data_IF_502250016660
#
_entry.id   IF_502250016660
#
_cell.length_a   1.000
_cell.length_b   1.000
_cell.length_c   1.000
_cell.angle_alpha   90.00
_cell.angle_beta   90.00
_cell.angle_gamma   90.00
#
_symmetry.space_group_name_H-M   'P 1'
#
loop_
_entity.id
_entity.type
_entity.pdbx_description
1 polymer ?
#
# COMPACT_ATOMS: atom_id res chain seq x y z
N UNK A 1 51.81 54.07 -21.30
CA UNK A 1 50.99 53.98 -20.29
C UNK A 1 49.43 54.02 -20.25
N UNK A 2 48.40 53.51 -20.46
CA UNK A 2 46.96 54.38 -20.63
C UNK A 2 46.54 53.46 -19.37
N UNK A 3 46.34 54.72 -18.62
CA UNK A 3 45.31 54.46 -17.28
C UNK A 3 44.07 54.15 -17.59
N UNK A 4 43.55 53.04 -17.50
CA UNK A 4 41.94 52.55 -17.36
C UNK A 4 41.34 53.37 -16.60
N UNK A 5 40.64 54.45 -16.89
CA UNK A 5 39.58 55.35 -15.90
C UNK A 5 38.41 54.48 -15.98
N UNK A 6 38.33 54.18 -14.74
CA UNK A 6 36.83 53.92 -15.04
C UNK A 6 36.15 55.24 -14.16
N UNK A 7 35.59 55.52 -15.39
CA UNK A 7 34.60 57.27 -14.99
C UNK A 7 33.56 56.29 -14.02
N UNK A 8 34.01 57.42 -12.21
CA UNK A 8 32.53 57.73 -11.68
C UNK A 8 31.66 57.99 -12.46
N UNK A 9 31.13 57.64 -12.59
CA UNK A 9 29.27 58.39 -13.14
C UNK A 9 29.40 59.72 -13.44
N UNK A 10 29.76 59.97 -14.71
CA UNK A 10 28.94 61.53 -15.30
C UNK A 10 27.97 60.86 -15.93
N UNK A 11 27.22 61.75 -14.64
CA UNK A 11 26.24 62.50 -15.83
C UNK A 11 24.88 62.12 -16.34
N UNK A 12 24.67 60.23 -16.88
CA UNK A 12 24.26 59.47 -17.29
C UNK A 12 23.99 58.22 -16.27
N UNK A 13 22.45 58.36 -15.45
CA UNK A 13 22.51 57.22 -14.94
C UNK A 13 22.81 55.56 -15.84
N UNK A 14 23.22 55.42 -15.04
CA UNK A 14 23.76 53.66 -15.80
C UNK A 14 22.54 53.29 -16.26
N UNK A 15 21.67 52.55 -17.35
CA UNK A 15 20.73 52.23 -18.07
C UNK A 15 20.36 51.10 -17.27
N UNK A 16 19.47 51.58 -16.70
CA UNK A 16 18.43 50.20 -15.48
C UNK A 16 18.14 49.06 -16.19
N UNK A 17 18.31 48.94 -17.82
CA UNK A 17 18.41 47.38 -18.62
C UNK A 17 20.16 46.71 -17.94
N UNK A 18 21.04 47.45 -17.99
CA UNK A 18 22.05 47.18 -18.08
C UNK A 18 22.63 46.50 -16.33
N UNK A 19 21.89 47.16 -15.06
CA UNK A 19 21.80 46.97 -13.93
C UNK A 19 20.84 45.83 -13.32
N UNK A 20 19.87 45.84 -14.15
CA UNK A 20 19.05 45.09 -13.05
C UNK A 20 19.29 43.60 -13.83
N UNK A 21 19.76 42.68 -13.10
CA UNK A 21 20.08 41.24 -13.13
C UNK A 21 18.48 40.78 -13.29
N UNK A 22 17.74 39.95 -14.37
CA UNK A 22 16.68 38.94 -14.47
C UNK A 22 16.70 37.08 -13.84
N UNK A 23 15.73 37.25 -13.62
CA UNK A 23 15.92 35.72 -12.68
C UNK A 23 16.75 34.68 -13.37
N UNK A 24 16.71 34.58 -14.88
CA UNK A 24 17.65 33.82 -15.71
C UNK A 24 19.20 34.38 -15.37
N UNK A 25 19.58 35.80 -14.64
CA UNK A 25 20.70 35.71 -14.67
C UNK A 25 21.59 35.60 -13.08
N UNK A 26 20.76 34.87 -12.40
CA UNK A 26 21.48 34.88 -10.94
C UNK A 26 21.30 33.09 -11.29
N UNK A 27 21.22 32.24 -11.94
CA UNK A 27 21.31 30.71 -12.07
C UNK A 27 22.99 30.50 -12.74
N UNK A 28 22.92 28.85 -11.59
CA UNK A 28 24.32 28.32 -11.96
C UNK A 28 24.58 28.40 -13.39
N UNK A 29 25.96 28.62 -13.46
CA UNK A 29 26.31 29.37 -14.59
C UNK A 29 26.67 30.49 -15.34
N UNK A 30 26.14 31.43 -14.26
CA UNK A 30 25.70 33.07 -14.60
C UNK A 30 27.04 33.74 -13.69
N UNK A 31 27.33 35.01 -14.04
CA UNK A 31 28.59 35.38 -13.43
C UNK A 31 28.22 36.66 -12.80
N UNK A 32 27.56 37.55 -11.44
CA UNK A 32 27.61 38.65 -11.35
C UNK A 32 28.78 39.16 -10.62
N UNK A 33 28.65 40.27 -10.14
CA UNK A 33 29.57 40.52 -9.88
C UNK A 33 29.53 41.27 -8.16
N UNK A 34 30.80 41.27 -7.44
CA UNK A 34 30.01 41.17 -5.87
C UNK A 34 30.89 42.95 -5.77
N UNK A 35 30.53 43.43 -4.36
CA UNK A 35 30.61 44.78 -3.71
C UNK A 35 32.38 45.38 -4.55
N UNK A 36 32.88 44.59 -4.52
CA UNK A 36 34.68 44.53 -4.69
C UNK A 36 34.75 44.71 -6.22
N UNK A 37 34.02 44.52 -7.19
CA UNK A 37 34.19 44.20 -8.19
C UNK A 37 34.46 42.51 -8.69
N UNK A 38 34.52 41.66 -8.08
CA UNK A 38 35.21 39.74 -7.78
C UNK A 38 33.75 39.23 -8.98
N UNK A 39 34.33 38.49 -9.90
CA UNK A 39 33.14 37.42 -10.36
C UNK A 39 32.77 36.73 -9.44
N UNK A 40 31.53 36.83 -9.03
CA UNK A 40 30.67 35.95 -8.34
C UNK A 40 29.73 35.19 -9.37
N UNK A 41 30.01 33.87 -8.99
CA UNK A 41 29.47 32.46 -9.98
C UNK A 41 27.76 32.23 -9.43
N UNK A 42 26.93 32.21 -10.23
CA UNK A 42 25.46 31.81 -9.75
C UNK A 42 25.54 30.68 -9.34
N UNK A 43 25.30 29.95 -8.22
CA UNK A 43 25.23 28.10 -7.73
C UNK A 43 23.38 27.60 -7.58
N UNK A 44 22.74 28.66 -8.15
CA UNK A 44 21.02 28.24 -8.09
C UNK A 44 20.71 27.54 -9.10
N UNK A 45 20.81 25.97 -8.89
CA UNK A 45 20.73 24.73 -10.26
C UNK A 45 18.88 25.18 -10.70
N UNK A 46 19.00 25.30 -11.69
CA UNK A 46 17.34 25.28 -12.73
C UNK A 46 16.60 23.99 -12.61
N UNK A 47 16.12 23.42 -11.78
CA UNK A 47 14.90 22.59 -12.20
C UNK A 47 13.73 22.39 -13.12
N UNK A 48 13.46 23.49 -13.92
CA UNK A 48 12.41 23.09 -14.95
C UNK A 48 10.94 23.04 -13.85
N UNK A 49 10.16 22.52 -14.59
CA UNK A 49 8.96 22.58 -14.32
C UNK A 49 8.73 21.43 -13.46
N UNK A 50 9.54 20.25 -14.02
CA UNK A 50 8.90 18.71 -13.05
C UNK A 50 10.12 18.23 -12.60
N UNK A 51 10.79 18.04 -11.33
CA UNK A 51 11.57 17.63 -10.72
C UNK A 51 11.77 16.38 -10.02
N UNK A 52 12.27 15.32 -9.84
CA UNK A 52 12.14 14.63 -8.57
C UNK A 52 12.90 15.02 -7.06
N UNK A 53 11.67 14.80 -6.22
CA UNK A 53 11.99 15.25 -4.74
C UNK A 53 12.79 14.55 -4.11
N UNK A 54 13.79 15.19 -3.22
CA UNK A 54 14.71 14.56 -2.61
C UNK A 54 14.48 13.71 -1.25
N UNK A 55 13.07 13.80 -1.47
CA UNK A 55 12.81 12.40 -0.19
C UNK A 55 11.05 12.70 -0.02
N UNK A 56 10.94 11.96 0.53
CA UNK A 56 9.39 11.74 1.39
C UNK A 56 9.37 11.63 2.70
N UNK A 57 7.62 11.95 3.04
CA UNK A 57 7.49 11.01 4.42
C UNK A 57 6.15 11.53 4.42
N UNK A 58 5.66 10.48 5.51
CA UNK A 58 3.89 10.49 5.75
C UNK A 58 4.04 11.20 7.23
N UNK A 59 2.66 12.31 7.73
CA UNK A 59 2.97 12.46 8.73
C UNK A 59 1.00 12.59 9.00
N UNK A 60 0.53 13.53 9.86
CA UNK A 60 -0.65 14.00 10.33
C UNK A 60 -1.01 14.80 9.44
N UNK A 61 -0.13 15.39 8.93
CA UNK A 61 -0.47 16.57 7.59
C UNK A 61 -1.10 15.57 6.20
N UNK A 62 -0.73 14.94 5.91
CA UNK A 62 -0.15 13.92 4.99
C UNK A 62 0.89 13.20 4.27
N UNK A 63 0.95 12.61 3.26
CA UNK A 63 2.30 12.31 2.54
C UNK A 63 2.66 13.69 1.51
N UNK A 64 4.05 14.22 2.05
CA UNK A 64 4.41 15.50 2.10
C UNK A 64 6.02 14.73 0.82
N UNK A 65 6.83 15.77 -0.05
CA UNK A 65 7.45 15.64 -0.55
C UNK A 65 8.53 16.70 -0.07
N UNK A 66 9.76 16.29 0.01
CA UNK A 66 10.66 17.27 -0.13
C UNK A 66 10.88 18.20 -1.16
N UNK A 67 10.77 19.22 -1.41
CA UNK A 67 11.14 20.12 -2.69
C UNK A 67 13.04 20.13 -2.34
N UNK A 68 13.92 20.04 -3.46
CA UNK A 68 15.06 20.56 -3.69
C UNK A 68 15.77 21.71 -3.67
N UNK A 69 16.36 22.36 -3.37
CA UNK A 69 16.87 23.72 -3.35
C UNK A 69 17.16 23.77 -5.09
N UNK A 70 16.86 25.25 -5.65
CA UNK A 70 16.93 25.30 -6.98
C UNK A 70 15.90 26.52 -7.30
N UNK A 71 15.72 27.02 -8.98
CA UNK A 71 15.08 28.07 -9.54
C UNK A 71 14.15 26.95 -9.98
N UNK A 72 12.57 26.90 -10.12
CA UNK A 72 11.24 26.26 -10.26
C UNK A 72 10.80 27.16 -11.59
N UNK A 73 10.48 26.97 -12.91
CA UNK A 73 9.97 27.62 -14.03
C UNK A 73 8.41 28.18 -13.31
N UNK A 74 8.43 29.70 -13.57
CA UNK A 74 6.70 30.01 -13.50
C UNK A 74 6.25 29.66 -14.99
N UNK A 75 5.00 28.45 -15.47
CA UNK A 75 4.85 28.88 -16.71
C UNK A 75 3.41 29.41 -16.73
N UNK A 76 2.66 29.88 -17.51
CA UNK A 76 1.30 30.25 -17.20
C UNK A 76 0.34 29.29 -17.76
N UNK A 77 0.80 28.80 -18.24
CA UNK A 77 0.06 27.23 -18.37
C UNK A 77 -0.06 26.14 -17.46
N UNK A 78 1.27 25.93 -16.87
CA UNK A 78 1.20 24.73 -15.39
C UNK A 78 2.24 25.30 -14.15
N UNK A 79 2.06 25.02 -12.98
CA UNK A 79 2.37 25.26 -11.86
C UNK A 79 3.55 23.86 -12.37
N UNK A 80 5.02 24.68 -11.53
CA UNK A 80 6.37 23.73 -10.87
C UNK A 80 5.39 22.38 -10.21
N UNK A 81 5.96 21.40 -9.99
CA UNK A 81 5.70 19.89 -9.90
C UNK A 81 6.93 19.67 -9.55
N UNK A 82 6.96 18.55 -8.11
CA UNK A 82 7.56 17.89 -7.90
C UNK A 82 7.35 16.03 -7.64
N UNK A 83 8.28 15.24 -7.84
CA UNK A 83 7.43 13.84 -7.81
C UNK A 83 8.31 12.54 -7.09
N UNK A 84 7.43 11.95 -7.10
CA UNK A 84 8.73 10.87 -6.33
C UNK A 84 7.85 9.33 -6.77
N UNK A 85 8.85 8.61 -7.37
CA UNK A 85 8.47 6.83 -7.97
C UNK A 85 7.57 6.16 -7.61
N UNK A 86 6.54 5.52 -8.03
CA UNK A 86 5.37 4.75 -7.54
C UNK A 86 5.80 4.15 -6.41
N UNK A 87 7.09 3.60 -7.08
CA UNK A 87 7.96 2.82 -5.73
C UNK A 87 8.20 3.29 -4.27
N UNK A 88 8.64 4.96 -4.35
CA UNK A 88 9.10 5.41 -3.07
C UNK A 88 7.74 5.83 -2.57
N UNK A 89 6.82 6.16 -3.48
CA UNK A 89 5.54 6.62 -2.23
C UNK A 89 5.13 4.80 -1.94
N UNK A 90 5.23 4.20 -2.58
CA UNK A 90 4.55 2.59 -2.19
C UNK A 90 5.40 2.32 -0.59
N UNK A 91 6.78 2.79 -0.64
CA UNK A 91 7.47 2.66 0.33
C UNK A 91 7.26 3.53 1.42
N UNK A 92 7.26 5.12 1.76
CA UNK A 92 6.62 6.10 2.17
C UNK A 92 5.66 5.59 3.02
N UNK A 93 4.43 4.82 1.88
CA UNK A 93 3.47 4.36 2.71
C UNK A 93 3.04 2.98 3.37
N UNK A 94 4.16 2.32 3.62
CA UNK A 94 4.31 0.98 4.13
C UNK A 94 3.22 -0.14 3.45
N UNK A 95 2.81 0.49 1.74
CA UNK A 95 2.46 -0.65 0.98
C UNK A 95 3.27 -1.76 1.02
N UNK A 96 2.73 -3.00 1.16
CA UNK A 96 3.60 -4.24 1.03
C UNK A 96 2.33 -5.03 0.64
N UNK A 97 3.30 -6.06 -0.03
CA UNK A 97 1.94 -7.37 -0.95
C UNK A 97 1.25 -7.91 0.07
N UNK A 98 1.80 -8.90 1.40
CA UNK A 98 0.80 -9.12 2.36
C UNK A 98 0.04 -8.67 3.11
N UNK A 99 -0.10 -6.83 2.90
CA UNK A 99 -1.47 -6.20 3.41
C UNK A 99 -2.37 -5.67 3.08
N UNK A 100 -2.28 -6.47 1.46
CA UNK A 100 -3.18 -6.04 0.55
C UNK A 100 -3.94 -7.75 -0.28
N UNK A 101 -5.20 -7.54 -0.09
CA UNK A 101 -5.85 -8.75 -1.03
C UNK A 101 -5.57 -9.30 -2.29
N UNK A 102 -4.94 -9.79 -2.96
CA UNK A 102 -4.36 -10.53 -4.23
C UNK A 102 -5.05 -9.99 -5.73
N UNK A 103 -5.62 -9.12 -5.75
CA UNK A 103 -6.69 -8.91 -6.62
C UNK A 103 -6.60 -6.72 -6.63
N UNK A 104 -5.65 -6.78 -5.17
CA UNK A 104 -5.54 -5.15 -5.14
C UNK A 104 -3.94 -5.08 -5.78
N UNK A 105 -4.26 -3.68 -6.58
CA UNK A 105 -2.93 -2.95 -7.04
C UNK A 105 -2.79 -1.55 -6.11
N UNK A 106 -1.88 -1.14 -5.58
CA UNK A 106 -1.64 0.45 -5.26
C UNK A 106 -0.34 0.50 -5.83
N UNK A 107 0.16 1.85 -6.07
CA UNK A 107 1.11 2.01 -6.80
C UNK A 107 2.56 1.47 -7.08
N UNK A 108 2.04 0.32 -7.79
CA UNK A 108 2.53 -1.00 -8.24
C UNK A 108 2.95 -2.16 -8.28
N UNK A 109 2.57 -2.30 -6.63
CA UNK A 109 2.70 -3.36 -5.78
C UNK A 109 1.29 -4.06 -5.84
N UNK A 110 1.29 -5.53 -6.22
CA UNK A 110 0.61 -6.34 -6.02
C UNK A 110 0.22 -6.82 -5.05
N UNK A 111 -1.13 -6.74 -4.61
CA UNK A 111 -1.29 -7.74 -3.12
C UNK A 111 -1.15 -8.83 -2.82
N UNK A 112 -0.60 -9.54 -2.19
CA UNK A 112 -0.04 -10.81 -1.67
C UNK A 112 -0.85 -11.62 -1.04
N UNK A 113 -2.27 -10.94 -0.37
CA UNK A 113 -3.29 -12.00 0.69
C UNK A 113 -4.18 -12.95 -0.94
N UNK A 114 -4.01 -14.61 -0.51
CA UNK A 114 -4.15 -14.90 -1.34
C UNK A 114 -6.21 -14.88 -0.92
N UNK A 115 -7.09 -15.05 -2.38
CA UNK A 115 -8.41 -14.70 -2.18
C UNK A 115 -9.35 -15.81 -2.19
N UNK A 116 -9.66 -16.26 -0.86
CA UNK A 116 -10.40 -17.22 -1.40
C UNK A 116 -12.35 -17.24 -1.35
N UNK A 117 -12.73 -17.31 -2.43
CA UNK A 117 -14.57 -17.14 -3.04
C UNK A 117 -15.00 -18.82 -2.31
N UNK A 118 -16.16 -19.07 -2.33
CA UNK A 118 -16.90 -19.83 -2.31
C UNK A 118 -16.37 -21.32 -3.74
N UNK A 119 -16.42 -22.38 -2.97
CA UNK A 119 -15.94 -23.16 -4.06
C UNK A 119 -17.05 -24.46 -4.22
N UNK A 120 -17.97 -24.08 -3.33
CA UNK A 120 -19.13 -25.20 -3.56
C UNK A 120 -20.52 -24.34 -4.21
N UNK A 121 -20.39 -25.27 -5.08
CA UNK A 121 -21.52 -24.71 -6.23
C UNK A 121 -22.69 -23.99 -5.91
N UNK A 122 -23.48 -23.22 -6.38
CA UNK A 122 -24.77 -22.55 -5.91
C UNK A 122 -24.87 -21.85 -4.07
N UNK A 123 -23.55 -21.87 -3.82
CA UNK A 123 -23.78 -21.51 -1.98
C UNK A 123 -22.64 -20.86 -1.60
N UNK A 124 -22.55 -20.44 -0.45
CA UNK A 124 -21.46 -19.14 0.58
C UNK A 124 -20.51 -19.84 0.80
N UNK A 125 -20.28 -21.26 0.90
CA UNK A 125 -19.79 -22.28 1.52
C UNK A 125 -17.99 -22.31 0.59
N UNK A 126 -17.46 -22.99 1.27
CA UNK A 126 -16.58 -23.82 1.23
C UNK A 126 -15.76 -24.94 2.06
N UNK A 127 -15.15 -25.74 1.27
CA UNK A 127 -14.76 -27.20 2.11
C UNK A 127 -13.56 -26.76 3.01
N UNK A 128 -13.48 -27.94 4.01
CA UNK A 128 -12.47 -27.41 4.56
C UNK A 128 -11.34 -28.13 4.03
N UNK A 129 -9.73 -27.68 4.30
CA UNK A 129 -8.80 -28.63 3.88
C UNK A 129 -8.73 -29.78 5.36
N UNK A 130 -8.97 -30.03 6.09
CA UNK A 130 -9.08 -30.80 6.94
C UNK A 130 -10.13 -30.71 7.96
N UNK A 131 -10.23 -31.98 8.81
CA UNK A 131 -11.29 -32.23 9.80
C UNK A 131 -10.50 -32.99 10.73
N UNK A 132 -10.36 -32.71 12.30
CA UNK A 132 -10.59 -33.81 13.43
C UNK A 132 -11.65 -33.22 14.57
N UNK A 133 -11.43 -34.40 15.43
CA UNK A 133 -12.06 -34.45 16.49
C UNK A 133 -11.03 -34.06 18.17
N UNK A 134 -11.20 -32.96 18.95
CA UNK A 134 -10.75 -32.92 19.98
C UNK A 134 -11.45 -32.59 20.95
N UNK A 135 -11.27 -33.57 22.05
CA UNK A 135 -11.96 -33.93 22.84
C UNK A 135 -13.17 -33.62 22.75
N UNK A 136 -14.15 -33.66 22.13
CA UNK A 136 -15.66 -33.62 21.78
C UNK A 136 -16.00 -32.18 20.40
N UNK A 137 -15.10 -31.40 20.62
CA UNK A 137 -15.39 -30.34 19.43
C UNK A 137 -14.64 -31.03 18.35
N UNK A 138 -15.93 -30.91 16.88
CA UNK A 138 -15.61 -30.73 15.58
C UNK A 138 -14.32 -29.57 15.17
N UNK A 139 -13.64 -29.84 14.65
CA UNK A 139 -12.65 -28.65 14.12
C UNK A 139 -12.82 -28.91 12.48
N UNK A 140 -12.59 -27.43 11.95
CA UNK A 140 -12.30 -27.92 10.65
C UNK A 140 -11.07 -26.90 10.29
N UNK A 141 -10.23 -27.62 9.47
CA UNK A 141 -8.88 -27.03 9.33
C UNK A 141 -9.43 -25.84 7.61
N UNK A 142 -8.65 -24.86 8.07
CA UNK A 142 -8.64 -23.52 7.22
C UNK A 142 -7.84 -23.05 6.19
N UNK A 143 -8.08 -22.50 5.03
CA UNK A 143 -6.79 -22.36 4.47
C UNK A 143 -5.84 -20.83 4.72
N UNK A 144 -4.96 -21.09 5.43
CA UNK A 144 -3.67 -20.26 6.73
C UNK A 144 -3.87 -18.92 5.03
N UNK A 145 -3.86 -18.01 5.86
CA UNK A 145 -3.20 -16.36 5.36
C UNK A 145 -4.53 -15.90 4.16
N UNK A 146 -5.80 -16.49 4.00
CA UNK A 146 -6.52 -16.18 3.10
C UNK A 146 -7.47 -15.40 3.41
N UNK A 147 -8.08 -14.58 2.15
CA UNK A 147 -8.86 -13.63 2.73
C UNK A 147 -10.10 -14.68 2.08
N UNK A 148 -11.49 -14.34 2.49
CA UNK A 148 -13.01 -14.73 3.00
C UNK A 148 -13.45 -14.30 2.08
N UNK A 149 -13.34 -14.24 0.78
CA UNK A 149 -14.55 -13.19 -0.16
C UNK A 149 -15.91 -14.35 -0.34
N UNK A 150 -16.94 -13.61 0.42
CA UNK A 150 -18.44 -14.26 -0.02
C UNK A 150 -18.27 -15.64 0.99
N UNK A 151 -17.38 -16.14 1.63
CA UNK A 151 -17.47 -17.35 1.87
C UNK A 151 -17.89 -17.20 3.89
N UNK A 152 -19.53 -17.65 3.76
CA UNK A 152 -20.19 -17.87 5.18
C UNK A 152 -19.57 -18.66 5.90
N UNK A 153 -19.45 -20.12 5.39
CA UNK A 153 -19.51 -21.77 5.87
C UNK A 153 -18.40 -22.13 5.29
N UNK A 154 -17.86 -22.54 6.20
CA UNK A 154 -16.67 -24.01 6.14
C UNK A 154 -17.37 -25.42 6.60
N UNK A 155 -17.68 -26.45 5.51
CA UNK A 155 -18.20 -27.25 5.51
C UNK A 155 -17.59 -28.50 5.27
N UNK A 156 -17.44 -29.58 5.75
CA UNK A 156 -16.71 -30.92 5.29
C UNK A 156 -17.83 -32.45 5.42
N UNK A 157 -17.77 -33.43 4.36
CA UNK A 157 -18.63 -34.71 4.28
C UNK A 157 -18.08 -35.49 5.50
N UNK A 158 -19.47 -35.60 6.35
CA UNK A 158 -19.17 -36.81 7.08
C UNK A 158 -20.04 -38.27 6.94
N UNK A 159 -19.37 -39.08 5.95
CA UNK A 159 -20.41 -39.81 5.28
C UNK A 159 -21.35 -40.74 6.54
N UNK A 160 -20.93 -40.98 7.59
CA UNK A 160 -21.09 -41.62 8.85
C UNK A 160 -22.14 -41.01 9.55
N UNK A 161 -22.53 -39.81 9.65
CA UNK A 161 -23.11 -38.95 10.29
C UNK A 161 -24.63 -38.49 9.84
N UNK A 162 -25.33 -40.46 10.19
CA UNK A 162 -26.13 -40.21 9.78
C UNK A 162 -27.54 -40.81 10.90
N UNK A 163 -28.22 -40.46 10.75
CA UNK A 163 -29.65 -41.19 12.21
C UNK A 163 -28.88 -42.60 12.68
N UNK A 164 -28.99 -43.48 11.94
CA UNK A 164 -29.15 -45.07 12.39
C UNK A 164 -27.02 -45.27 12.69
N UNK A 165 -26.59 -44.28 12.88
CA UNK A 165 -25.29 -44.54 13.21
C UNK A 165 -24.82 -43.54 14.42
N UNK A 166 -25.80 -43.05 14.93
CA UNK A 166 -25.78 -42.39 16.56
C UNK A 166 -26.79 -43.14 17.68
N UNK A 167 -26.67 -43.13 18.09
CA UNK A 167 -27.51 -43.59 19.64
C UNK A 167 -28.75 -43.17 19.69
N UNK A 168 -29.92 -44.06 19.86
CA UNK A 168 -31.55 -43.78 19.94
C UNK A 168 -31.26 -42.10 20.90
N UNK A 169 -31.64 -41.40 20.24
CA UNK A 169 -32.19 -40.24 21.02
C UNK A 169 -31.09 -38.94 21.27
N UNK A 170 -29.88 -39.47 21.08
CA UNK A 170 -28.89 -38.08 21.02
C UNK A 170 -29.21 -37.36 19.98
N UNK A 171 -28.96 -36.15 19.94
CA UNK A 171 -28.61 -35.24 18.96
C UNK A 171 -27.20 -34.90 19.15
N UNK A 172 -26.60 -34.61 17.70
CA UNK A 172 -25.28 -34.08 17.33
C UNK A 172 -26.10 -33.02 16.29
N UNK A 173 -25.39 -32.06 16.24
CA UNK A 173 -25.88 -30.74 14.90
C UNK A 173 -27.34 -30.52 14.38
N UNK A 174 -28.04 -30.99 15.31
CA UNK A 174 -29.44 -31.56 14.61
C UNK A 174 -30.02 -32.71 13.93
N UNK A 175 -28.88 -33.96 14.03
CA UNK A 175 -29.14 -35.33 13.38
C UNK A 175 -29.45 -36.08 14.65
N UNK A 176 -30.95 -36.26 14.57
CA UNK A 176 -31.27 -37.46 16.16
C UNK A 176 -30.74 -38.95 16.08
N UNK A 177 -30.48 -38.90 16.37
CA UNK A 177 -29.79 -40.79 16.36
C UNK A 177 -31.50 -41.62 17.03
N UNK A 178 -31.07 -42.93 15.78
CA UNK A 178 -31.81 -43.73 15.99
C UNK A 178 -31.67 -45.33 16.13
N UNK A 179 -30.24 -45.41 16.48
CA UNK A 179 -29.30 -46.76 16.84
C UNK A 179 -29.79 -47.17 18.01
N UNK A 180 -30.49 -48.40 18.44
CA UNK A 180 -31.72 -48.97 19.36
C UNK A 180 -30.19 -49.41 20.33
N UNK A 181 -30.33 -49.13 21.80
CA UNK A 181 -29.01 -49.18 22.62
C UNK A 181 -29.35 -51.46 22.92
N UNK A 182 -28.70 -52.44 22.15
CA UNK A 182 -29.31 -53.57 22.85
C UNK A 182 -28.11 -54.14 24.04
N UNK A 183 -27.44 -53.16 25.01
CA UNK A 183 -26.88 -53.22 25.43
C UNK A 183 -27.73 -54.77 27.31
N UNK A 184 -29.14 -54.09 27.00
CA UNK A 184 -30.38 -54.73 28.23
C UNK A 184 -30.11 -56.21 27.48
N UNK A 185 -30.14 -56.65 26.28
CA UNK A 185 -29.99 -58.11 25.96
C UNK A 185 -28.68 -59.14 26.01
N UNK A 186 -27.90 -58.18 27.16
CA UNK A 186 -26.69 -58.51 27.23
C UNK A 186 -26.42 -58.88 28.96
N UNK A 187 -27.42 -58.50 29.47
CA UNK A 187 -27.62 -59.03 31.06
C UNK A 187 -28.65 -59.91 31.01
N UNK A 188 -28.98 -60.96 30.36
CA UNK A 188 -29.50 -61.83 30.84
C UNK A 188 -31.36 -61.79 30.62
N UNK A 189 -31.68 -61.02 30.08
CA UNK A 189 -33.00 -60.34 29.92
C UNK A 189 -33.34 -61.75 28.93
N UNK A 190 -34.55 -62.50 29.03
CA UNK A 190 -35.17 -63.67 28.53
C UNK A 190 -36.40 -63.49 27.83
N UNK A 191 -37.08 -62.52 27.81
CA UNK A 191 -38.04 -61.76 27.38
C UNK A 191 -38.31 -60.49 27.02
N UNK A 192 -39.04 -59.91 25.71
CA UNK A 192 -39.71 -58.70 25.67
C UNK A 192 -40.76 -58.12 26.29
#
# INVERSE_FOLDING_TARGET
MAECFILKGSGDGADLAVITAVAPDVLEGKVTVDREGNPLPGTMPNRGTGYHGVGSGLNTQGLYYYIGPGYYYENPTNNPWVYMTRAEVAATLGIEPWKMRGDVNICGVQGGIPIQNPDVSGTDRVRATGMSNWAGTINLQVRNWHFLNGVNWIQQDIPNYQPWNIKNGVDIGGVIGTFPDYSYLANGQTSF
#
